data_IF_253881926431
#
_entry.id   IF_253881926431
#
_cell.length_a   1.000
_cell.length_b   1.000
_cell.length_c   1.000
_cell.angle_alpha   90.00
_cell.angle_beta   90.00
_cell.angle_gamma   90.00
#
_symmetry.space_group_name_H-M   'P 1'
#
loop_
_entity.id
_entity.type
_entity.pdbx_description
1 polymer ?
#
# COMPACT_ATOMS: atom_id res chain seq x y z
N UNK A 1 -58.94 28.65 -7.38
CA UNK A 1 -58.44 29.20 -8.67
C UNK A 1 -57.33 29.63 -7.85
N UNK A 2 -55.67 29.09 -7.78
CA UNK A 2 -54.77 29.54 -7.05
C UNK A 2 -53.29 29.21 -7.93
N UNK A 3 -53.79 29.16 -9.41
CA UNK A 3 -53.00 28.78 -10.82
C UNK A 3 -52.02 30.10 -11.10
N UNK A 4 -51.58 30.75 -9.80
CA UNK A 4 -51.00 32.09 -10.65
C UNK A 4 -49.86 32.50 -9.98
N UNK A 5 -48.77 31.88 -9.58
CA UNK A 5 -47.43 32.32 -9.92
C UNK A 5 -46.19 31.07 -9.88
N UNK A 6 -46.09 30.75 -10.84
CA UNK A 6 -44.65 29.77 -11.51
C UNK A 6 -43.90 30.99 -12.40
N UNK A 7 -42.65 31.33 -11.05
CA UNK A 7 -41.60 32.31 -11.66
C UNK A 7 -40.94 31.48 -10.73
N UNK A 8 -39.74 30.68 -10.82
CA UNK A 8 -38.24 31.14 -9.76
C UNK A 8 -37.53 31.49 -10.55
N UNK A 9 -37.15 32.55 -10.39
CA UNK A 9 -35.72 33.34 -10.71
C UNK A 9 -34.63 32.69 -10.66
N UNK A 10 -33.99 32.79 -11.84
CA UNK A 10 -32.26 32.30 -12.31
C UNK A 10 -31.15 33.42 -11.87
N UNK A 11 -30.62 32.14 -10.37
CA UNK A 11 -29.36 32.51 -10.35
C UNK A 11 -28.69 32.41 -8.64
N UNK A 12 -27.96 31.35 -8.71
CA UNK A 12 -26.74 30.94 -7.98
C UNK A 12 -26.71 29.54 -8.16
N UNK A 13 -25.98 29.00 -9.03
CA UNK A 13 -25.74 27.80 -8.76
C UNK A 13 -23.85 27.75 -7.43
N UNK A 14 -24.68 27.53 -6.62
CA UNK A 14 -23.60 27.25 -5.33
C UNK A 14 -23.74 25.73 -5.24
N UNK A 15 -22.80 25.33 -5.58
CA UNK A 15 -22.07 24.07 -5.44
C UNK A 15 -21.98 23.52 -3.84
N UNK A 16 -22.98 22.51 -3.25
CA UNK A 16 -23.23 22.28 -2.32
C UNK A 16 -23.78 20.35 -2.01
N UNK A 17 -22.71 19.64 -2.14
CA UNK A 17 -22.66 18.33 -1.54
C UNK A 17 -23.07 17.02 -2.26
N UNK A 18 -22.21 16.79 -3.54
CA UNK A 18 -22.17 15.55 -3.64
C UNK A 18 -20.49 14.80 -3.23
N UNK A 19 -20.06 14.80 -1.82
CA UNK A 19 -18.84 13.90 -1.52
C UNK A 19 -19.55 12.71 -0.63
N UNK A 20 -20.09 11.83 -1.99
CA UNK A 20 -19.92 10.48 -1.36
C UNK A 20 -18.64 10.11 -1.49
N UNK A 21 -17.74 9.68 0.10
CA UNK A 21 -16.48 9.60 -0.20
C UNK A 21 -16.72 7.50 -0.34
N UNK A 22 -16.85 7.43 -1.30
CA UNK A 22 -16.85 6.17 -2.24
C UNK A 22 -15.12 5.87 -1.49
N UNK A 23 -15.41 4.55 -0.94
CA UNK A 23 -13.95 4.21 -0.40
C UNK A 23 -13.49 3.57 -1.69
N UNK A 24 -12.63 3.30 -2.26
CA UNK A 24 -11.90 3.17 -3.59
C UNK A 24 -11.88 1.43 -3.29
N UNK A 25 -12.73 0.30 -3.10
CA UNK A 25 -12.30 -1.00 -2.98
C UNK A 25 -10.92 -1.09 -3.35
N UNK A 26 -9.56 -0.99 -2.70
CA UNK A 26 -8.42 -1.84 -3.48
C UNK A 26 -8.85 -3.17 -4.24
N UNK A 27 -8.23 -2.39 -5.54
CA UNK A 27 -8.80 -3.15 -6.76
C UNK A 27 -7.85 -4.65 -6.77
N UNK A 28 -8.12 -5.39 -5.75
CA UNK A 28 -7.78 -7.21 -5.54
C UNK A 28 -7.31 -7.48 -7.39
N UNK A 29 -6.05 -7.36 -7.54
CA UNK A 29 -5.57 -8.39 -8.27
C UNK A 29 -6.03 -9.48 -8.87
N UNK A 30 -6.83 -9.44 -9.86
CA UNK A 30 -7.64 -10.14 -10.51
C UNK A 30 -7.07 -11.64 -10.59
N UNK A 31 -6.10 -11.33 -11.03
CA UNK A 31 -4.99 -12.34 -11.54
C UNK A 31 -4.41 -13.39 -10.49
N UNK A 32 -4.58 -13.12 -9.15
CA UNK A 32 -4.49 -14.17 -8.18
C UNK A 32 -5.11 -15.09 -7.99
N UNK A 33 -6.76 -15.38 -9.28
CA UNK A 33 -7.76 -16.36 -9.04
C UNK A 33 -7.37 -17.48 -9.84
N UNK A 34 -6.05 -18.09 -9.63
CA UNK A 34 -5.84 -19.33 -10.06
C UNK A 34 -6.21 -20.21 -8.94
N UNK A 35 -7.70 -20.90 -8.83
CA UNK A 35 -8.84 -21.82 -8.03
C UNK A 35 -7.71 -22.46 -7.78
N UNK A 36 -7.10 -22.54 -6.06
CA UNK A 36 -6.36 -23.16 -5.47
C UNK A 36 -7.35 -23.94 -4.65
N UNK A 37 -7.29 -25.18 -5.23
CA UNK A 37 -8.27 -26.52 -4.91
C UNK A 37 -8.42 -26.25 -3.14
N UNK A 38 -7.00 -26.36 -2.54
CA UNK A 38 -6.91 -25.99 -1.26
C UNK A 38 -7.37 -25.58 -0.42
N UNK A 39 -7.54 -23.86 -1.05
CA UNK A 39 -8.27 -22.72 -0.65
C UNK A 39 -9.51 -23.01 -0.50
N UNK A 40 -9.91 -23.43 -1.79
CA UNK A 40 -11.36 -23.90 -1.72
C UNK A 40 -11.94 -25.08 -0.61
N UNK A 41 -11.51 -26.13 -0.11
CA UNK A 41 -11.61 -26.71 1.07
C UNK A 41 -11.35 -26.23 2.41
N UNK A 42 -10.21 -25.05 2.52
CA UNK A 42 -10.03 -24.16 3.66
C UNK A 42 -11.35 -23.42 3.69
N UNK A 43 -12.27 -23.16 3.22
CA UNK A 43 -13.38 -21.55 3.55
C UNK A 43 -14.42 -22.27 3.97
N UNK A 44 -14.35 -21.18 5.31
CA UNK A 44 -15.20 -21.33 6.01
C UNK A 44 -16.18 -20.11 6.44
N UNK A 45 -17.59 -20.13 6.69
CA UNK A 45 -18.55 -18.75 6.34
C UNK A 45 -17.45 -17.87 8.08
N UNK A 46 -17.79 -16.97 7.73
CA UNK A 46 -17.39 -15.45 8.10
C UNK A 46 -17.79 -15.83 9.85
N UNK A 47 -17.81 -15.17 10.61
CA UNK A 47 -18.57 -15.07 12.26
C UNK A 47 -19.49 -14.11 12.06
N UNK A 48 -20.16 -14.01 13.65
CA UNK A 48 -21.08 -13.52 13.19
C UNK A 48 -20.95 -12.27 13.71
N UNK A 49 -19.77 -11.56 14.20
CA UNK A 49 -19.06 -10.25 14.28
C UNK A 49 -18.13 -9.66 13.87
N UNK A 50 -19.11 -10.34 12.37
CA UNK A 50 -18.13 -9.76 10.80
C UNK A 50 -18.56 -8.75 10.18
N UNK A 51 -18.01 -7.50 9.67
CA UNK A 51 -18.62 -6.16 9.28
C UNK A 51 -19.23 -6.66 8.42
N UNK A 52 -20.69 -6.76 7.74
CA UNK A 52 -21.04 -6.94 6.30
C UNK A 52 -20.61 -6.11 5.62
N UNK A 53 -20.17 -5.05 5.71
CA UNK A 53 -19.35 -3.87 4.41
C UNK A 53 -18.10 -4.64 3.87
N UNK A 54 -17.71 -5.77 4.59
CA UNK A 54 -16.27 -6.24 4.57
C UNK A 54 -16.43 -7.43 3.61
N UNK A 55 -16.57 -8.08 2.46
CA UNK A 55 -16.10 -9.66 2.34
C UNK A 55 -15.34 -10.74 2.90
N UNK A 56 -15.69 -11.76 3.27
CA UNK A 56 -14.87 -12.70 3.52
C UNK A 56 -13.29 -12.99 3.62
N UNK A 57 -13.26 -12.44 1.74
CA UNK A 57 -11.96 -12.48 1.24
C UNK A 57 -11.01 -11.40 1.29
N UNK A 58 -12.08 -10.38 1.58
CA UNK A 58 -10.68 -9.17 1.54
C UNK A 58 -10.56 -8.81 3.15
N UNK A 59 -10.82 -9.79 4.33
CA UNK A 59 -10.62 -9.62 5.30
C UNK A 59 -9.59 -10.80 5.23
N UNK A 60 -9.65 -12.08 4.83
CA UNK A 60 -8.75 -12.77 4.76
C UNK A 60 -7.51 -12.64 3.69
N UNK A 61 -7.66 -11.96 2.93
CA UNK A 61 -6.35 -11.38 1.97
C UNK A 61 -5.95 -10.51 2.34
N UNK A 62 -6.00 -9.49 3.29
CA UNK A 62 -5.12 -8.23 3.97
C UNK A 62 -4.05 -8.33 4.30
N UNK A 63 -2.84 -8.39 3.52
CA UNK A 63 -1.98 -8.57 3.78
C UNK A 63 -1.61 -7.45 4.38
N UNK A 64 -0.20 -7.88 5.98
CA UNK A 64 0.06 -6.21 6.81
C UNK A 64 0.45 -5.75 5.86
N UNK A 65 1.53 -5.51 4.39
CA UNK A 65 1.77 -4.36 3.41
C UNK A 65 0.60 -3.79 2.96
N UNK A 66 -0.56 -4.04 2.01
CA UNK A 66 -1.79 -3.73 2.15
C UNK A 66 -2.33 -3.25 3.12
N UNK A 67 -2.31 -3.28 4.41
CA UNK A 67 -2.92 -2.60 5.36
C UNK A 67 -1.84 -0.93 5.70
N UNK A 68 -0.62 -1.28 5.79
CA UNK A 68 0.14 -0.39 5.58
C UNK A 68 -0.13 0.97 4.57
N UNK A 69 -0.16 0.47 3.35
CA UNK A 69 0.01 1.12 2.19
C UNK A 69 -1.77 1.97 2.50
N UNK A 70 -2.31 1.04 2.73
CA UNK A 70 -3.79 1.77 3.19
C UNK A 70 -3.82 3.35 3.83
N UNK A 71 -2.90 2.80 5.11
CA UNK A 71 -2.69 3.85 6.25
C UNK A 71 -1.51 4.66 5.31
N UNK A 72 -0.63 4.82 4.49
CA UNK A 72 0.08 5.61 4.03
C UNK A 72 -0.69 6.84 2.55
N UNK A 73 -1.88 5.94 2.85
CA UNK A 73 -2.82 6.79 0.96
C UNK A 73 -1.87 6.27 -0.08
N UNK A 74 -1.03 6.29 -0.21
CA UNK A 74 -0.14 5.06 -1.89
C UNK A 74 0.93 4.36 -1.26
N UNK A 75 1.19 3.40 -2.48
CA UNK A 75 2.40 2.88 -2.83
C UNK A 75 3.60 3.93 -3.07
N UNK A 76 3.38 5.02 -3.35
CA UNK A 76 4.48 5.39 -3.85
C UNK A 76 5.08 6.53 -2.61
N UNK A 77 4.25 6.92 -1.65
CA UNK A 77 4.12 7.50 -0.19
C UNK A 77 5.22 6.58 0.59
N UNK A 78 4.84 5.18 0.90
CA UNK A 78 5.14 4.21 1.19
C UNK A 78 6.82 3.99 1.08
N UNK A 79 6.66 3.79 0.00
CA UNK A 79 8.43 3.55 -0.77
C UNK A 79 8.86 4.84 -0.36
N UNK A 80 8.70 6.17 -0.64
CA UNK A 80 9.52 7.57 -0.16
C UNK A 80 10.22 7.24 1.10
N UNK A 81 8.89 7.08 1.54
CA UNK A 81 9.18 6.79 3.30
C UNK A 81 10.20 5.78 3.82
N UNK A 82 10.41 4.44 3.44
CA UNK A 82 10.89 3.72 3.16
C UNK A 82 12.58 3.92 2.98
N UNK A 83 12.41 4.50 1.69
CA UNK A 83 13.47 5.12 1.61
C UNK A 83 14.22 5.87 2.21
N UNK A 84 13.77 6.52 2.78
CA UNK A 84 13.73 8.22 4.21
C UNK A 84 15.01 7.35 5.47
N UNK A 85 13.94 6.38 5.74
CA UNK A 85 14.22 5.93 6.67
C UNK A 85 15.70 4.91 6.69
N UNK A 86 15.52 4.05 5.43
CA UNK A 86 16.67 3.56 5.26
C UNK A 86 17.66 4.09 5.34
N UNK A 87 17.57 5.50 4.57
CA UNK A 87 19.13 6.33 4.42
C UNK A 87 20.04 6.37 5.60
N UNK A 88 19.10 7.11 7.16
CA UNK A 88 18.97 7.33 8.39
C UNK A 88 19.76 5.79 9.11
N UNK A 89 19.17 4.77 8.27
CA UNK A 89 19.42 3.81 9.06
C UNK A 89 20.72 3.40 8.85
N UNK A 90 21.46 3.89 7.53
CA UNK A 90 22.42 3.51 6.66
C UNK A 90 23.52 4.39 7.34
N UNK A 91 23.51 5.32 7.42
CA UNK A 91 24.07 6.88 8.14
C UNK A 91 24.10 6.46 9.49
N UNK A 92 23.28 5.92 10.44
CA UNK A 92 23.18 5.86 11.98
C UNK A 92 24.68 4.81 12.18
N UNK A 93 24.70 4.05 11.68
CA UNK A 93 26.07 2.78 12.12
C UNK A 93 27.09 2.69 11.18
N UNK A 94 28.38 2.76 11.73
CA UNK A 94 29.52 2.70 11.10
C UNK A 94 29.84 1.15 10.62
N UNK A 95 29.60 -0.12 11.39
CA UNK A 95 29.51 -1.18 10.99
C UNK A 95 28.36 -1.99 10.78
N UNK A 96 27.59 -1.09 10.12
CA UNK A 96 26.12 -1.89 9.40
C UNK A 96 26.33 -3.08 9.20
N UNK A 97 25.33 -3.99 9.70
CA UNK A 97 25.14 -5.34 8.89
C UNK A 97 23.83 -5.02 7.87
N UNK A 98 24.55 -5.38 6.74
CA UNK A 98 23.16 -5.09 5.13
C UNK A 98 22.54 -6.29 4.86
N UNK A 99 22.48 -7.36 5.24
CA UNK A 99 21.89 -8.38 4.93
C UNK A 99 20.36 -8.84 5.29
N UNK A 100 20.41 -7.84 6.87
CA UNK A 100 19.09 -8.08 7.20
C UNK A 100 18.41 -7.44 6.06
N UNK A 101 18.35 -5.86 5.99
CA UNK A 101 17.84 -4.65 4.97
C UNK A 101 17.95 -5.37 3.30
N UNK A 102 18.36 -6.17 3.33
CA UNK A 102 19.01 -6.90 1.88
C UNK A 102 17.48 -7.80 1.87
N UNK A 103 17.41 -8.83 2.84
CA UNK A 103 16.00 -9.20 2.80
C UNK A 103 14.92 -8.72 2.90
N UNK A 104 14.97 -7.72 3.79
CA UNK A 104 13.70 -7.16 3.85
C UNK A 104 13.14 -6.80 2.39
N UNK A 105 14.16 -5.60 1.93
CA UNK A 105 14.03 -5.87 0.10
C UNK A 105 13.65 -6.57 -0.53
N UNK A 106 13.83 -7.54 -0.79
CA UNK A 106 13.61 -8.19 -2.04
C UNK A 106 12.40 -8.76 -1.09
N UNK A 107 11.34 -8.78 -0.07
CA UNK A 107 10.70 -9.23 0.41
C UNK A 107 9.24 -7.73 -0.32
N UNK A 108 10.06 -6.55 -0.48
CA UNK A 108 8.95 -5.79 -0.64
C UNK A 108 9.34 -5.82 -2.23
N UNK A 109 9.87 -5.68 -3.06
CA UNK A 109 10.31 -6.14 -4.37
C UNK A 109 9.01 -7.32 -4.56
N UNK A 110 8.76 -8.47 -4.03
CA UNK A 110 7.52 -9.04 -4.78
C UNK A 110 6.71 -8.57 -4.87
N UNK A 111 6.45 -6.91 -4.10
CA UNK A 111 4.24 -6.68 -3.89
C UNK A 111 4.91 -5.44 -4.80
N UNK A 112 5.94 -4.54 -4.43
CA UNK A 112 5.66 -3.23 -5.38
C UNK A 112 6.33 -3.34 -6.38
N UNK A 113 6.78 -4.07 -7.08
CA UNK A 113 8.09 -4.41 -8.42
C UNK A 113 9.57 -3.99 -7.71
N UNK A 114 10.59 -4.34 -8.98
CA UNK A 114 11.97 -3.87 -8.57
C UNK A 114 11.85 -2.51 -9.10
N UNK A 115 11.21 -1.91 -9.88
CA UNK A 115 11.58 -0.08 -10.40
C UNK A 115 11.75 0.28 -9.14
N UNK A 116 10.11 0.43 -8.61
CA UNK A 116 10.42 1.45 -7.41
C UNK A 116 11.03 1.18 -6.36
N UNK A 117 11.91 0.02 -6.24
CA UNK A 117 12.64 0.41 -5.17
C UNK A 117 14.74 -0.09 -5.31
N UNK A 118 14.50 0.69 -6.64
CA UNK A 118 16.02 0.62 -7.20
C UNK A 118 17.25 1.10 -6.24
N UNK A 119 16.25 2.63 -6.08
CA UNK A 119 17.41 3.61 -5.21
C UNK A 119 18.19 2.88 -3.81
N UNK A 120 16.72 2.10 -3.40
CA UNK A 120 17.11 1.40 -1.79
C UNK A 120 18.42 0.17 -1.99
N UNK A 121 17.99 -0.08 -3.47
CA UNK A 121 18.86 -1.23 -3.66
C UNK A 121 20.84 -0.57 -3.70
N UNK A 122 20.53 0.14 -4.42
CA UNK A 122 21.63 1.12 -5.04
C UNK A 122 22.49 1.20 -3.78
N UNK A 123 21.58 2.10 -2.75
CA UNK A 123 22.18 2.26 -1.34
C UNK A 123 22.49 1.46 -0.68
N UNK A 124 22.16 0.47 -0.45
CA UNK A 124 22.82 -1.40 -0.35
C UNK A 124 23.88 -1.43 -0.76
N UNK A 125 24.03 -1.44 -1.78
CA UNK A 125 25.22 -1.71 -2.77
C UNK A 125 26.14 -0.61 -2.19
N UNK A 126 26.07 0.42 -2.38
CA UNK A 126 27.35 1.56 -2.03
C UNK A 126 27.53 1.57 -0.65
N UNK A 127 27.09 0.87 0.46
CA UNK A 127 27.18 0.99 1.43
C UNK A 127 28.23 -0.66 1.67
N UNK A 128 27.91 -1.88 1.36
CA UNK A 128 28.47 -3.04 1.26
C UNK A 128 29.82 -2.63 0.59
N UNK A 129 29.64 -1.80 -0.64
CA UNK A 129 31.02 -1.63 -1.56
C UNK A 129 32.14 -0.64 -0.44
N UNK A 130 31.24 0.22 0.11
CA UNK A 130 32.44 1.18 0.82
C UNK A 130 32.91 0.00 2.02
N UNK A 131 32.28 -0.92 2.33
CA UNK A 131 32.81 -1.83 3.78
C UNK A 131 33.67 -2.46 2.97
N UNK A 132 33.91 -3.05 2.00
CA UNK A 132 34.67 -3.55 1.24
C UNK A 132 36.17 -3.49 1.24
N UNK A 133 35.85 -1.77 0.74
CA UNK A 133 37.10 -1.09 0.29
C UNK A 133 37.58 -0.79 1.94
N UNK A 134 37.22 -0.07 2.79
CA UNK A 134 37.67 0.08 4.24
C UNK A 134 38.19 -1.25 4.41
N UNK A 135 38.04 -2.28 4.33
CA UNK A 135 38.54 -3.34 4.84
C UNK A 135 39.53 -4.03 4.48
N UNK A 136 39.87 -3.83 2.80
CA UNK A 136 41.05 -3.66 1.93
C UNK A 136 42.03 -2.99 1.83
N UNK A 137 41.83 -1.79 3.03
CA UNK A 137 43.14 -0.79 3.18
C UNK A 137 43.30 -1.07 4.73
#
# INVERSE_FOLDING_TARGET
>A
DTSKLLEPTPAAEGDYLQQEATIEDSTVDLDELKGDETAMLQWSPDPVEADPMRSSFARRSSDVLSILVNIYGSKTLFVNEFRAMLADKLLAASDFETDKEERQLELLKKRFGEGALQHCEVMLRDISEAKKVTQAI
#
